data_IF_493114984642
#
_entry.id   IF_493114984642
#
_cell.length_a   1.000
_cell.length_b   1.000
_cell.length_c   1.000
_cell.angle_alpha   90.00
_cell.angle_beta   90.00
_cell.angle_gamma   90.00
#
_symmetry.space_group_name_H-M   'P 1'
#
loop_
_entity.id
_entity.type
_entity.pdbx_description
1 polymer ?
#
# COMPACT_ATOMS: atom_id res chain seq x y z
N UNK A 1 29.63 16.14 0.55
CA UNK A 1 30.03 17.99 1.27
C UNK A 1 29.36 17.50 2.91
N UNK A 2 28.19 16.44 3.67
CA UNK A 2 27.98 16.50 4.57
C UNK A 2 28.46 14.86 5.01
N UNK A 3 29.40 14.38 4.29
CA UNK A 3 29.83 13.12 4.65
C UNK A 3 31.16 13.50 5.85
N UNK A 4 30.82 12.66 7.18
CA UNK A 4 32.05 13.12 8.32
C UNK A 4 33.08 12.00 8.22
N UNK A 5 32.13 10.89 7.90
CA UNK A 5 33.41 9.60 7.94
C UNK A 5 33.10 8.50 7.10
N UNK A 6 33.95 7.56 6.66
CA UNK A 6 33.11 6.05 5.42
C UNK A 6 33.91 5.52 6.64
N UNK A 7 33.53 4.55 7.05
CA UNK A 7 33.83 3.39 7.91
C UNK A 7 33.80 1.65 6.49
N UNK A 8 34.85 1.40 5.84
CA UNK A 8 35.23 0.20 5.61
C UNK A 8 34.83 -1.22 6.35
N UNK A 9 33.48 -2.15 6.01
CA UNK A 9 33.77 -3.26 6.40
C UNK A 9 33.26 -4.33 5.72
N UNK A 10 33.95 -5.36 6.31
CA UNK A 10 33.51 -6.61 5.72
C UNK A 10 32.16 -7.66 6.26
N UNK A 11 31.25 -6.76 6.89
CA UNK A 11 29.96 -7.27 7.37
C UNK A 11 28.99 -7.56 5.41
N UNK A 12 28.47 -8.73 5.57
CA UNK A 12 27.91 -8.63 5.16
C UNK A 12 26.15 -7.99 4.91
N UNK A 13 25.50 -7.31 3.96
CA UNK A 13 24.47 -6.94 4.34
C UNK A 13 23.63 -8.34 4.98
N UNK A 14 22.35 -7.95 5.89
CA UNK A 14 21.57 -9.18 6.55
C UNK A 14 20.41 -8.98 5.95
N UNK A 15 19.81 -8.53 4.71
CA UNK A 15 18.47 -8.34 4.46
C UNK A 15 18.40 -9.94 4.14
N UNK A 16 16.69 -10.78 4.29
CA UNK A 16 16.58 -11.72 3.54
C UNK A 16 15.82 -11.94 2.12
N UNK A 17 15.65 -12.94 1.93
CA UNK A 17 14.83 -13.46 0.81
C UNK A 17 13.32 -13.12 0.79
N UNK A 18 12.53 -12.75 0.03
CA UNK A 18 10.74 -12.18 0.22
C UNK A 18 10.45 -13.85 -0.01
N UNK A 19 9.47 -13.79 0.60
CA UNK A 19 8.87 -15.59 0.13
C UNK A 19 8.57 -15.25 -1.35
N UNK A 20 7.76 -16.37 -1.93
CA UNK A 20 7.33 -16.45 -3.16
C UNK A 20 5.69 -15.38 -2.76
N UNK A 21 4.97 -15.04 -4.00
CA UNK A 21 3.61 -14.27 -3.53
C UNK A 21 2.68 -15.33 -3.08
N UNK A 22 1.93 -15.35 -2.00
CA UNK A 22 1.16 -16.23 -2.40
C UNK A 22 -0.32 -16.22 -3.18
N UNK A 23 -0.97 -17.11 -3.68
CA UNK A 23 -2.38 -16.86 -4.28
C UNK A 23 -3.08 -15.41 -3.51
N UNK A 24 -3.33 -15.18 -2.54
CA UNK A 24 -4.22 -13.72 -1.91
C UNK A 24 -3.45 -12.29 -2.70
N UNK A 25 -1.99 -12.59 -2.67
CA UNK A 25 -1.32 -11.46 -2.95
C UNK A 25 -1.00 -11.30 -4.25
N UNK A 26 -1.06 -12.28 -4.97
CA UNK A 26 -1.71 -12.38 -6.53
C UNK A 26 -2.48 -11.55 -6.77
N UNK A 27 -3.87 -11.78 -6.23
CA UNK A 27 -5.26 -11.19 -6.08
C UNK A 27 -5.38 -10.49 -6.07
N UNK A 28 -4.83 -9.16 -5.00
CA UNK A 28 -4.87 -8.14 -4.40
C UNK A 28 -3.55 -7.68 -5.54
N UNK A 29 -2.80 -7.92 -6.34
CA UNK A 29 -2.18 -7.29 -7.05
C UNK A 29 -2.55 -7.14 -8.15
N UNK A 30 -3.31 -7.83 -8.59
CA UNK A 30 -4.45 -8.19 -9.82
C UNK A 30 -5.40 -6.75 -9.56
N UNK A 31 -5.97 -7.10 -8.61
CA UNK A 31 -7.12 -5.89 -8.25
C UNK A 31 -6.51 -4.10 -8.29
N UNK A 32 -5.68 -4.39 -7.67
CA UNK A 32 -4.76 -3.39 -7.91
C UNK A 32 -4.43 -2.62 -9.09
N UNK A 33 -3.59 -3.49 -10.09
CA UNK A 33 -3.47 -3.12 -11.69
C UNK A 33 -4.69 -2.88 -12.35
N UNK A 34 -5.60 -3.71 -12.22
CA UNK A 34 -6.79 -3.65 -13.35
C UNK A 34 -7.30 -2.27 -12.57
N UNK A 35 -7.88 -1.85 -11.27
CA UNK A 35 -8.34 -0.48 -10.78
C UNK A 35 -7.42 0.55 -11.75
N UNK A 36 -5.99 0.62 -11.35
CA UNK A 36 -4.86 1.83 -12.03
C UNK A 36 -5.25 1.44 -13.75
N UNK A 37 -5.60 0.50 -14.15
CA UNK A 37 -5.82 0.54 -16.06
C UNK A 37 -7.12 0.98 -16.37
N UNK A 38 -8.53 0.80 -15.22
CA UNK A 38 -9.79 1.41 -15.45
C UNK A 38 -9.51 2.99 -15.62
N UNK A 39 -8.79 3.38 -13.92
CA UNK A 39 -8.72 4.91 -14.29
C UNK A 39 -8.23 5.67 -15.10
N UNK A 40 -6.94 5.11 -15.77
CA UNK A 40 -6.27 5.47 -16.63
C UNK A 40 -7.36 5.41 -18.01
N UNK A 41 -8.06 4.66 -18.25
CA UNK A 41 -8.91 4.19 -19.51
C UNK A 41 -10.17 5.02 -19.25
N UNK A 42 -10.69 5.58 -18.05
CA UNK A 42 -11.66 6.69 -17.51
C UNK A 42 -11.18 8.12 -17.46
N UNK A 43 -9.74 8.35 -18.20
CA UNK A 43 -9.46 9.27 -18.11
C UNK A 43 -9.22 10.08 -16.92
N UNK A 44 -9.32 9.14 -15.19
CA UNK A 44 -9.06 9.89 -14.55
C UNK A 44 -7.54 9.82 -13.83
N UNK A 45 -7.10 8.96 -14.24
CA UNK A 45 -5.56 9.10 -14.12
C UNK A 45 -4.53 9.16 -15.74
N UNK A 46 -3.32 10.17 -15.33
CA UNK A 46 -3.14 10.14 -16.85
C UNK A 46 -2.20 9.00 -17.29
N UNK A 47 -1.31 9.62 -18.15
CA UNK A 47 -0.97 8.13 -19.43
C UNK A 47 0.43 8.86 -19.82
N UNK A 48 1.33 8.83 -18.95
CA UNK A 48 1.82 7.74 -18.06
C UNK A 48 1.55 7.99 -16.68
N UNK A 49 1.22 7.10 -15.87
CA UNK A 49 1.30 7.38 -14.48
C UNK A 49 2.12 8.03 -13.38
N UNK A 50 1.01 9.09 -12.24
CA UNK A 50 1.92 9.22 -11.79
C UNK A 50 2.66 8.73 -11.04
N UNK A 51 4.28 9.21 -10.21
CA UNK A 51 5.01 8.29 -9.65
C UNK A 51 4.30 7.39 -8.62
N UNK A 52 4.87 6.54 -8.35
CA UNK A 52 4.22 5.39 -7.09
C UNK A 52 4.86 4.75 -6.78
N UNK A 53 4.43 5.71 -5.07
CA UNK A 53 4.95 4.46 -4.00
C UNK A 53 4.41 2.99 -3.41
N UNK A 54 5.55 2.64 -3.27
CA UNK A 54 5.27 1.00 -2.14
C UNK A 54 5.61 0.84 -1.04
N UNK A 55 4.98 0.53 -0.28
CA UNK A 55 5.54 -0.09 1.42
C UNK A 55 6.24 -1.26 0.95
N UNK A 56 6.53 -2.06 2.00
CA UNK A 56 7.80 -2.56 2.10
C UNK A 56 6.83 -4.26 2.58
N UNK A 57 7.57 -5.21 1.91
CA UNK A 57 6.58 -6.46 2.46
C UNK A 57 6.03 -7.14 1.27
N UNK A 58 5.73 -8.39 1.01
CA UNK A 58 5.01 -9.54 0.00
C UNK A 58 4.49 -8.68 -0.61
N UNK A 59 2.88 -8.41 -0.32
CA UNK A 59 1.89 -7.29 -1.02
C UNK A 59 2.79 -6.58 -2.46
N UNK A 60 3.59 -5.69 -1.12
CA UNK A 60 4.26 -4.45 -2.17
C UNK A 60 4.67 -5.09 -3.14
N UNK A 61 5.56 -5.82 -3.29
CA UNK A 61 6.52 -6.39 -4.06
C UNK A 61 5.58 -7.37 -5.22
N UNK A 62 4.45 -8.36 -5.21
CA UNK A 62 3.94 -8.62 -5.85
C UNK A 62 3.28 -7.80 -6.65
N UNK A 63 2.74 -6.42 -6.03
CA UNK A 63 1.74 -4.96 -6.89
C UNK A 63 2.64 -4.98 -8.22
N UNK A 64 4.01 -4.71 -7.45
CA UNK A 64 5.18 -4.09 -8.64
C UNK A 64 5.45 -5.29 -9.82
N UNK A 65 5.77 -6.32 -9.07
CA UNK A 65 5.67 -7.61 -9.98
C UNK A 65 4.78 -7.32 -10.95
N UNK A 66 3.30 -7.29 -10.23
CA UNK A 66 2.40 -7.48 -11.66
C UNK A 66 2.23 -6.25 -12.39
N UNK A 67 2.59 -4.87 -12.02
CA UNK A 67 2.85 -4.24 -12.87
C UNK A 67 3.99 -3.98 -13.95
N UNK A 68 4.81 -5.00 -13.52
CA UNK A 68 5.91 -5.45 -14.60
C UNK A 68 5.35 -6.44 -15.60
N UNK A 69 4.41 -7.09 -15.54
CA UNK A 69 3.90 -7.90 -16.51
C UNK A 69 2.39 -7.04 -16.97
N UNK A 70 2.39 -6.07 -16.55
CA UNK A 70 0.77 -5.65 -17.24
C UNK A 70 1.27 -4.18 -18.38
N UNK A 71 0.37 -4.09 -19.58
CA UNK A 71 0.07 -3.01 -20.22
C UNK A 71 0.20 -1.50 -20.43
N UNK A 72 1.09 -1.55 -19.09
CA UNK A 72 1.33 0.12 -18.01
C UNK A 72 2.58 -0.13 -18.26
N UNK A 73 3.53 1.07 -19.07
CA UNK A 73 4.10 1.64 -19.38
C UNK A 73 4.90 3.36 -19.27
N UNK A 74 6.47 3.08 -19.26
CA UNK A 74 6.98 4.21 -18.77
C UNK A 74 6.49 4.87 -17.08
N UNK A 75 6.64 3.74 -16.21
CA UNK A 75 6.20 3.89 -14.90
C UNK A 75 7.44 4.49 -14.38
N UNK A 76 7.01 5.56 -13.13
CA UNK A 76 8.17 6.42 -11.91
C UNK A 76 7.57 5.10 -10.86
N UNK A 77 8.90 5.62 -9.83
CA UNK A 77 8.69 5.44 -8.63
C UNK A 77 9.47 6.41 -8.01
N UNK A 78 8.90 6.76 -6.79
CA UNK A 78 9.08 7.52 -6.17
C UNK A 78 8.64 7.07 -4.52
N UNK A 79 9.46 6.15 -3.57
CA UNK A 79 9.47 5.73 -2.66
C UNK A 79 10.40 5.83 -1.65
N UNK A 80 9.74 5.48 -0.53
CA UNK A 80 11.41 5.94 0.99
C UNK A 80 11.87 4.93 0.40
N UNK A 81 11.50 3.09 0.51
CA UNK A 81 12.65 1.59 0.30
C UNK A 81 12.31 1.37 -0.92
N UNK A 82 13.42 1.12 -1.65
CA UNK A 82 13.10 0.18 -2.90
C UNK A 82 13.20 -1.34 -2.83
N UNK A 83 12.92 -2.28 -2.78
CA UNK A 83 12.87 -3.89 -3.14
C UNK A 83 12.93 -4.15 -4.12
N UNK A 84 13.32 -5.41 -4.53
CA UNK A 84 13.38 -6.34 -5.69
C UNK A 84 12.68 -5.91 -6.53
N UNK A 85 11.15 -6.46 -6.25
CA UNK A 85 10.01 -5.48 -7.91
C UNK A 85 10.36 -4.92 -8.54
N UNK A 86 11.17 -3.72 -7.91
CA UNK A 86 11.72 -1.86 -8.75
C UNK A 86 12.91 -2.13 -9.34
N UNK A 87 13.61 -2.84 -9.15
CA UNK A 87 15.06 -3.46 -9.72
C UNK A 87 14.46 -4.50 -10.94
N UNK A 88 13.38 -5.01 -10.69
CA UNK A 88 12.43 -6.37 -11.99
C UNK A 88 12.11 -5.16 -12.68
N UNK A 89 11.17 -4.08 -12.52
CA UNK A 89 10.85 -3.17 -13.08
C UNK A 89 12.01 -2.55 -13.97
N UNK A 90 12.70 -1.96 -13.56
CA UNK A 90 14.21 -1.89 -14.32
C UNK A 90 14.40 -2.43 -15.38
N UNK A 91 14.61 -3.65 -15.06
CA UNK A 91 15.14 -5.08 -16.16
C UNK A 91 13.98 -4.96 -17.05
N UNK A 92 12.85 -5.07 -16.51
CA UNK A 92 11.94 -5.11 -17.55
C UNK A 92 11.59 -4.17 -18.76
N UNK A 93 12.18 -3.06 -18.22
CA UNK A 93 12.33 -1.49 -19.16
C UNK A 93 11.36 -0.74 -18.77
N UNK A 94 10.44 -0.83 -17.99
CA UNK A 94 8.92 -0.43 -17.23
C UNK A 94 9.02 0.82 -16.90
N UNK A 95 10.44 0.87 -15.94
CA UNK A 95 10.50 2.51 -15.09
C UNK A 95 11.76 3.29 -15.75
N UNK A 96 11.13 4.30 -16.17
CA UNK A 96 12.42 5.35 -16.85
C UNK A 96 13.20 5.66 -15.11
N UNK A 97 12.59 5.71 -14.15
CA UNK A 97 13.07 6.51 -12.80
C UNK A 97 12.73 6.03 -11.55
N UNK A 98 13.33 5.31 -10.58
CA UNK A 98 12.91 5.10 -9.52
C UNK A 98 13.83 6.18 -8.27
N UNK A 99 13.29 6.83 -7.23
CA UNK A 99 13.67 7.52 -6.53
C UNK A 99 13.54 6.81 -5.10
N UNK A 100 14.31 6.79 -4.28
CA UNK A 100 13.90 6.51 -2.77
C UNK A 100 15.49 6.48 -1.73
N UNK A 101 15.04 6.43 -0.53
CA UNK A 101 16.09 6.67 0.65
C UNK A 101 16.60 5.79 0.63
N UNK A 102 16.56 4.19 0.33
CA UNK A 102 17.51 3.63 0.54
C UNK A 102 16.64 1.99 -0.52
N UNK A 103 17.99 1.24 -0.76
CA UNK A 103 17.83 0.23 -1.56
C UNK A 103 17.75 -1.10 -0.83
N UNK A 104 16.69 -1.55 -0.45
CA UNK A 104 17.00 -2.96 0.20
C UNK A 104 16.33 -4.09 -0.55
N UNK A 105 17.38 -4.68 -1.03
CA UNK A 105 17.34 -5.96 -2.05
C UNK A 105 17.45 -7.33 -1.29
N UNK A 106 17.23 -8.50 -1.46
CA UNK A 106 17.51 -9.86 -1.31
C UNK A 106 18.58 -10.01 -2.32
N UNK A 107 19.52 -11.31 -1.07
CA UNK A 107 20.67 -11.90 -1.28
C UNK A 107 20.39 -11.82 -3.02
N UNK A 108 19.54 -12.76 -3.42
CA UNK A 108 20.05 -12.97 -4.66
C UNK A 108 19.96 -11.69 -6.04
N UNK A 109 18.79 -11.01 -5.81
CA UNK A 109 18.84 -9.85 -6.51
C UNK A 109 20.20 -8.94 -6.47
N UNK A 110 20.68 -8.81 -4.96
CA UNK A 110 21.86 -7.76 -4.74
C UNK A 110 23.31 -8.43 -5.58
N UNK A 111 22.73 -9.68 -5.91
CA UNK A 111 24.21 -10.36 -6.95
C UNK A 111 23.93 -9.83 -8.08
N UNK A 112 22.94 -10.15 -8.58
CA UNK A 112 22.75 -9.18 -10.09
C UNK A 112 22.94 -7.95 -10.14
N UNK A 113 22.13 -7.03 -9.56
CA UNK A 113 22.60 -5.72 -9.53
C UNK A 113 23.50 -5.31 -8.86
N UNK A 114 24.61 -5.84 -8.27
CA UNK A 114 26.17 -5.08 -8.46
C UNK A 114 26.54 -5.79 -9.64
N UNK A 115 26.52 -6.92 -9.92
CA UNK A 115 27.21 -7.22 -11.43
C UNK A 115 26.75 -6.35 -12.50
N UNK A 116 25.65 -5.55 -12.52
CA UNK A 116 25.34 -5.05 -13.54
C UNK A 116 24.86 -3.50 -13.04
N UNK A 117 25.75 -3.03 -12.17
CA UNK A 117 25.41 -1.63 -11.32
C UNK A 117 25.08 -0.38 -12.67
N UNK A 118 26.22 -0.99 -13.36
CA UNK A 118 26.05 0.43 -14.32
C UNK A 118 24.91 0.86 -15.33
N UNK A 119 24.19 -0.51 -15.36
CA UNK A 119 22.79 -0.52 -15.75
C UNK A 119 21.97 0.34 -15.55
N UNK A 120 21.85 0.13 -13.73
CA UNK A 120 21.21 1.36 -13.21
C UNK A 120 21.78 2.65 -12.94
N UNK A 121 22.64 3.38 -13.04
CA UNK A 121 23.36 4.67 -13.09
C UNK A 121 22.28 5.68 -14.12
N UNK A 122 21.97 6.53 -13.25
CA UNK A 122 20.75 7.25 -13.62
C UNK A 122 19.54 6.72 -13.67
N UNK A 123 19.16 5.68 -13.43
CA UNK A 123 17.65 5.32 -13.45
C UNK A 123 17.16 5.27 -11.95
N UNK A 124 18.34 4.97 -11.03
CA UNK A 124 17.95 4.58 -9.32
C UNK A 124 18.68 6.10 -8.63
N UNK A 125 18.22 7.12 -8.12
CA UNK A 125 18.52 7.90 -7.34
C UNK A 125 18.36 7.84 -6.10
N UNK A 126 19.51 7.86 -5.36
CA UNK A 126 19.01 7.76 -3.46
C UNK A 126 18.97 9.42 -3.15
N UNK A 127 17.66 9.48 -2.43
CA UNK A 127 17.69 10.49 -1.65
C UNK A 127 17.44 10.39 -0.32
N UNK A 128 17.83 11.74 0.34
CA UNK A 128 17.70 12.01 1.77
C UNK A 128 16.26 11.24 2.33
N UNK A 129 15.71 11.13 3.46
CA UNK A 129 14.41 10.72 3.79
C UNK A 129 13.77 12.06 3.72
N UNK A 130 14.11 13.04 4.53
CA UNK A 130 13.51 14.88 4.07
C UNK A 130 13.07 15.04 3.35
N UNK A 131 13.63 14.55 2.03
CA UNK A 131 13.15 14.94 0.47
C UNK A 131 11.85 13.65 0.00
N UNK A 132 12.37 12.86 0.23
CA UNK A 132 11.68 11.09 -0.36
C UNK A 132 9.89 11.52 0.22
N UNK A 133 10.51 11.71 1.54
CA UNK A 133 9.11 11.72 2.55
C UNK A 133 8.71 13.09 3.11
N UNK A 134 9.13 14.10 1.98
CA UNK A 134 8.39 15.67 2.54
C UNK A 134 7.12 15.50 1.60
N UNK A 135 5.71 15.66 2.35
CA UNK A 135 4.57 15.77 2.38
C UNK A 135 4.37 17.01 0.68
N UNK A 136 5.08 17.90 0.83
CA UNK A 136 5.00 19.42 -0.32
C UNK A 136 5.24 18.61 -1.28
N UNK A 137 6.49 17.36 -1.55
CA UNK A 137 6.78 16.90 -2.83
C UNK A 137 6.01 15.74 -3.04
N UNK A 138 5.79 14.96 -2.13
CA UNK A 138 4.60 14.12 -2.28
C UNK A 138 3.55 14.65 -2.76
N UNK A 139 2.66 15.57 -2.71
CA UNK A 139 1.57 16.28 -2.91
C UNK A 139 1.75 17.04 -4.79
N UNK A 140 2.74 17.26 -4.83
CA UNK A 140 3.50 17.99 -6.22
C UNK A 140 3.43 16.87 -6.97
N UNK A 141 3.67 16.02 -6.95
CA UNK A 141 3.98 14.65 -7.90
C UNK A 141 2.88 13.59 -8.11
N UNK A 142 1.69 14.46 -7.17
CA UNK A 142 0.34 13.82 -7.05
C UNK A 142 0.63 12.39 -6.98
N UNK A 143 1.55 11.38 -5.65
CA UNK A 143 2.07 10.17 -6.13
C UNK A 143 0.95 9.30 -5.77
N UNK A 144 0.96 7.88 -6.10
CA UNK A 144 0.09 6.87 -6.18
C UNK A 144 0.54 6.31 -4.71
N UNK A 145 -0.02 6.46 -3.54
CA UNK A 145 0.59 5.72 -2.59
C UNK A 145 -0.15 4.55 -2.26
N UNK A 146 1.13 3.45 -2.38
CA UNK A 146 0.83 1.95 -1.76
C UNK A 146 0.77 1.27 -0.36
N UNK A 147 0.46 1.42 0.38
CA UNK A 147 0.50 0.89 2.01
C UNK A 147 -0.30 -0.35 1.92
N UNK A 148 0.22 -1.31 3.33
CA UNK A 148 -0.55 -2.19 4.06
C UNK A 148 -0.91 -2.41 5.02
N UNK A 149 -2.04 -2.50 5.65
CA UNK A 149 -2.87 -3.00 6.89
C UNK A 149 -2.59 -4.08 6.99
N UNK A 150 -2.84 -3.77 8.34
CA UNK A 150 -3.01 -5.40 9.76
C UNK A 150 -4.56 -5.14 9.63
N UNK A 151 -5.38 -4.34 9.58
CA UNK A 151 -6.96 -4.27 9.99
C UNK A 151 -7.46 -2.83 9.04
N UNK A 152 -8.88 -3.01 8.37
CA UNK A 152 -9.02 -1.85 8.40
C UNK A 152 -11.00 -1.73 9.02
N UNK A 153 -11.31 -0.68 9.51
CA UNK A 153 -12.75 -0.72 9.89
C UNK A 153 -13.73 -0.09 8.85
N UNK A 154 -14.70 -0.28 9.75
CA UNK A 154 -15.85 -0.19 8.68
C UNK A 154 -16.11 1.59 8.29
N UNK A 155 -15.60 2.11 8.65
CA UNK A 155 -15.68 3.76 8.20
C UNK A 155 -14.51 4.16 7.35
N UNK A 156 -13.23 3.46 7.16
CA UNK A 156 -11.95 3.01 6.50
C UNK A 156 -11.01 3.78 7.27
N UNK A 157 -10.92 3.40 8.68
CA UNK A 157 -9.38 3.81 9.93
C UNK A 157 -8.83 2.56 9.36
N UNK A 158 -7.33 2.72 9.44
CA UNK A 158 -6.43 1.93 9.03
C UNK A 158 -5.55 1.47 10.20
N UNK A 159 -5.41 0.32 10.66
CA UNK A 159 -4.46 0.40 11.57
C UNK A 159 -3.17 -0.55 11.15
N UNK A 160 -1.79 -0.68 10.52
CA UNK A 160 -0.94 -1.32 10.18
C UNK A 160 0.29 -0.87 11.03
N UNK A 161 0.05 -1.10 12.65
CA UNK A 161 1.39 -0.89 13.11
C UNK A 161 0.75 -1.91 14.59
N UNK A 162 -0.14 -1.90 15.40
CA UNK A 162 -0.62 -3.06 16.49
C UNK A 162 -1.21 -4.06 15.93
N UNK A 163 -1.42 -5.07 16.77
CA UNK A 163 -1.71 -6.56 16.95
C UNK A 163 -2.42 -6.38 18.22
N UNK A 164 -3.72 -6.56 17.77
CA UNK A 164 -4.59 -6.42 19.49
C UNK A 164 -5.03 -4.91 19.87
N UNK A 165 -5.01 -5.22 21.77
CA UNK A 165 -4.71 -3.90 22.37
C UNK A 165 -3.14 -3.66 22.92
N UNK A 166 -2.29 -3.75 22.32
CA UNK A 166 -1.10 -3.83 22.55
C UNK A 166 0.07 -3.90 21.99
N UNK A 167 0.09 -4.84 21.47
CA UNK A 167 1.65 -5.09 21.00
C UNK A 167 1.80 -4.45 19.36
N UNK A 168 2.82 -4.01 19.55
CA UNK A 168 3.39 -3.31 18.13
C UNK A 168 3.99 -4.23 17.46
N UNK A 169 3.16 -4.63 16.48
CA UNK A 169 4.41 -5.67 14.97
C UNK A 169 5.15 -4.41 14.47
N UNK A 170 4.84 -3.52 13.96
CA UNK A 170 5.65 -2.56 12.79
C UNK A 170 5.79 -1.26 13.50
N UNK A 171 6.67 -0.54 13.05
CA UNK A 171 6.63 1.29 12.77
C UNK A 171 5.52 1.41 11.37
N UNK A 172 5.14 2.93 11.92
CA UNK A 172 4.48 3.53 10.96
C UNK A 172 5.18 3.78 9.36
N UNK A 173 6.60 3.71 9.93
CA UNK A 173 7.37 4.20 8.63
C UNK A 173 6.68 5.87 7.83
N UNK A 174 7.01 6.06 6.58
CA UNK A 174 6.81 6.85 5.87
C UNK A 174 5.08 7.15 5.40
N UNK A 175 4.30 5.26 6.06
CA UNK A 175 3.54 5.75 5.18
C UNK A 175 2.20 6.57 5.38
N UNK A 176 2.39 7.37 6.71
CA UNK A 176 1.14 8.41 7.00
C UNK A 176 1.80 10.03 6.13
N UNK A 177 3.21 9.90 5.52
CA UNK A 177 3.58 11.36 4.88
C UNK A 177 2.79 10.98 4.01
N UNK A 178 3.07 9.76 3.07
CA UNK A 178 2.82 9.64 1.58
C UNK A 178 0.74 8.94 1.42
N UNK A 179 0.54 8.72 1.99
CA UNK A 179 -0.89 8.47 2.03
C UNK A 179 -1.68 10.02 2.37
N UNK A 180 -1.47 10.65 2.85
CA UNK A 180 -1.86 11.70 4.01
C UNK A 180 -2.03 12.87 2.58
N UNK A 181 -0.80 12.91 1.90
CA UNK A 181 -0.44 13.95 1.10
C UNK A 181 -0.24 13.33 -0.89
N UNK A 182 -0.50 12.16 -0.75
CA UNK A 182 -0.77 11.31 -2.19
C UNK A 182 -2.13 11.91 -3.01
N UNK A 183 -2.26 11.71 -4.18
CA UNK A 183 -2.75 11.74 -5.12
C UNK A 183 -4.50 10.58 -5.00
N UNK A 184 -3.57 9.67 -4.99
CA UNK A 184 -4.60 8.24 -4.56
C UNK A 184 -3.89 7.62 -3.50
N UNK A 185 -4.71 7.04 -2.36
CA UNK A 185 -4.08 6.49 -1.10
C UNK A 185 -4.74 4.90 -1.40
N UNK A 186 -4.07 3.97 -1.60
CA UNK A 186 -4.18 2.73 -1.44
C UNK A 186 -3.96 1.71 -0.49
N UNK A 187 -4.72 0.95 0.39
CA UNK A 187 -4.06 0.17 1.51
C UNK A 187 -4.53 -1.27 1.14
N UNK A 188 -4.03 -2.55 1.23
CA UNK A 188 -4.10 -3.58 1.04
C UNK A 188 -4.20 -4.38 2.32
N UNK A 189 -4.43 -5.24 2.66
CA UNK A 189 -4.25 -6.35 3.40
C UNK A 189 -5.56 -7.62 2.89
N UNK A 190 -4.99 -8.78 3.30
CA UNK A 190 -5.62 -9.93 3.89
C UNK A 190 -6.99 -9.73 3.74
N UNK A 191 -8.22 -10.64 3.50
CA UNK A 191 -9.72 -9.87 4.45
C UNK A 191 -9.49 -11.11 5.39
N UNK A 192 -8.79 -11.93 5.89
CA UNK A 192 -8.37 -12.78 7.12
C UNK A 192 -7.46 -12.83 7.47
N UNK A 193 -6.57 -13.44 9.16
CA UNK A 193 -6.04 -13.84 9.57
C UNK A 193 -5.64 -15.04 10.51
N UNK A 194 -4.93 -15.71 10.64
CA UNK A 194 -4.76 -16.62 11.56
C UNK A 194 -6.02 -18.01 10.69
N UNK A 195 -5.23 -18.29 9.69
CA UNK A 195 -5.84 -19.23 8.81
C UNK A 195 -7.34 -19.18 8.50
N UNK A 196 -7.92 -18.02 8.54
CA UNK A 196 -9.05 -17.31 8.33
C UNK A 196 -10.43 -17.20 9.72
N UNK A 197 -9.15 -17.78 10.63
CA UNK A 197 -10.16 -17.80 12.05
C UNK A 197 -10.62 -16.04 12.61
N UNK A 198 -9.80 -15.12 12.21
CA UNK A 198 -9.85 -13.27 12.25
C UNK A 198 -10.25 -12.54 10.77
N UNK A 199 -11.18 -11.88 11.26
CA UNK A 199 -11.19 -10.58 10.04
C UNK A 199 -10.30 -9.87 10.02
N UNK A 200 -9.91 -9.30 9.00
CA UNK A 200 -9.08 -8.01 9.17
C UNK A 200 -9.75 -6.91 8.76
N UNK A 201 -11.21 -7.28 7.90
CA UNK A 201 -12.19 -5.73 8.08
C UNK A 201 -13.04 -5.70 9.19
N UNK A 202 -13.24 -4.87 10.22
CA UNK A 202 -13.56 -4.88 11.38
C UNK A 202 -14.19 -3.73 11.71
N UNK A 203 -15.65 -4.15 12.63
CA UNK A 203 -16.22 -3.22 12.94
C UNK A 203 -15.36 -1.41 13.19
N UNK A 204 -14.52 -1.68 14.58
CA UNK A 204 -13.34 -0.72 14.65
C UNK A 204 -12.01 -1.67 14.56
N UNK A 205 -11.36 -0.51 13.91
CA UNK A 205 -9.91 -0.85 14.25
C UNK A 205 -9.18 -0.47 15.41
N UNK A 206 -8.58 -1.55 16.71
CA UNK A 206 -7.70 -1.77 17.77
C UNK A 206 -7.07 -0.38 17.55
N UNK A 207 -6.15 0.30 16.59
CA UNK A 207 -5.25 1.65 16.93
C UNK A 207 -5.61 2.01 15.33
N UNK A 208 -6.11 3.32 15.68
CA UNK A 208 -5.81 4.60 14.29
C UNK A 208 -4.59 4.77 14.01
N UNK A 209 -3.84 4.44 12.94
CA UNK A 209 -2.30 4.52 12.06
C UNK A 209 -2.94 6.13 10.98
N UNK A 210 -3.80 5.47 10.36
CA UNK A 210 -4.41 6.65 9.43
C UNK A 210 -5.92 6.39 9.33
N UNK A 211 -6.33 7.65 9.10
CA UNK A 211 -7.49 8.28 9.30
C UNK A 211 -8.74 7.92 7.92
N UNK A 212 -10.33 7.77 8.41
CA UNK A 212 -10.54 7.49 6.93
C UNK A 212 -10.41 8.93 5.92
N UNK A 213 -10.15 10.21 6.58
CA UNK A 213 -10.13 11.06 5.49
C UNK A 213 -9.07 10.87 4.76
N UNK A 214 -8.32 9.97 5.07
CA UNK A 214 -6.66 10.02 4.01
C UNK A 214 -6.63 8.60 3.81
N UNK A 215 -7.69 7.66 4.12
CA UNK A 215 -7.75 6.21 3.12
C UNK A 215 -9.29 6.38 1.68
N UNK A 216 -8.42 6.09 0.59
CA UNK A 216 -9.47 6.25 -0.28
C UNK A 216 -9.72 4.90 -0.96
N UNK A 217 -8.82 4.00 -0.90
CA UNK A 217 -8.66 2.63 -1.94
C UNK A 217 -8.40 1.67 -0.54
N UNK A 218 -9.49 0.72 -0.88
CA UNK A 218 -9.42 -0.46 0.08
C UNK A 218 -8.95 -1.65 -0.59
N UNK A 219 -8.59 -2.80 -0.33
CA UNK A 219 -7.68 -4.27 -1.38
C UNK A 219 -7.48 -4.95 -0.58
N UNK A 220 -8.64 -5.96 -0.69
CA UNK A 220 -8.19 -7.42 -0.38
C UNK A 220 -8.12 -8.35 -1.21
N UNK A 221 -7.79 -9.87 -1.30
CA UNK A 221 -8.06 -10.86 -2.71
C UNK A 221 -9.51 -11.30 -2.85
N UNK A 222 -10.82 -10.65 -1.79
CA UNK A 222 -12.17 -10.87 -2.40
C UNK A 222 -11.97 -9.24 -3.66
N UNK A 223 -11.65 -8.44 -3.21
CA UNK A 223 -12.06 -7.53 -4.29
C UNK A 223 -11.12 -6.17 -3.87
N UNK A 224 -11.81 -4.96 -4.17
CA UNK A 224 -11.77 -3.47 -4.10
C UNK A 224 -12.29 -2.53 -3.89
N UNK A 225 -12.75 -1.83 -2.60
CA UNK A 225 -13.82 -0.51 -2.77
C UNK A 225 -12.92 0.36 -2.58
N UNK A 226 -13.65 1.37 -3.36
CA UNK A 226 -13.42 2.44 -3.72
C UNK A 226 -13.90 3.38 -2.99
N UNK A 227 -13.53 4.04 -1.81
CA UNK A 227 -14.32 4.74 -0.77
C UNK A 227 -14.22 6.23 -1.05
N UNK A 228 -13.83 6.80 -2.35
CA UNK A 228 -13.91 8.16 -2.80
C UNK A 228 -15.40 8.82 -2.84
N UNK A 229 -15.95 9.86 -2.16
CA UNK A 229 -17.24 10.31 -2.23
C UNK A 229 -18.37 9.82 -1.99
N UNK A 230 -18.23 8.48 -0.88
CA UNK A 230 -19.15 7.91 -0.20
C UNK A 230 -18.98 8.22 1.49
N UNK A 231 -20.40 8.34 1.95
CA UNK A 231 -20.72 8.91 3.41
C UNK A 231 -19.85 7.72 4.06
N UNK A 232 -19.77 7.39 5.35
CA UNK A 232 -19.56 6.76 6.05
C UNK A 232 -20.69 5.46 6.03
N UNK A 233 -21.84 5.01 5.65
CA UNK A 233 -23.04 4.53 5.69
C UNK A 233 -22.52 3.68 4.42
N UNK A 234 -22.16 4.34 3.04
CA UNK A 234 -21.50 3.89 2.28
C UNK A 234 -21.00 3.24 2.19
N UNK A 235 -19.75 3.81 2.97
CA UNK A 235 -18.48 2.96 2.63
C UNK A 235 -17.99 1.71 3.32
N UNK A 236 -18.65 1.83 4.74
CA UNK A 236 -19.62 0.78 5.41
C UNK A 236 -19.95 -0.76 4.59
N UNK A 237 -20.88 -0.24 3.82
CA UNK A 237 -21.28 -1.67 2.42
C UNK A 237 -20.71 -1.78 1.63
N UNK A 238 -19.66 -1.15 1.10
CA UNK A 238 -18.68 -1.42 0.04
C UNK A 238 -17.51 -1.82 0.35
N UNK A 239 -16.83 -1.69 1.29
CA UNK A 239 -16.30 -2.71 2.39
C UNK A 239 -16.86 -4.24 2.73
N UNK A 240 -17.85 -3.89 3.16
CA UNK A 240 -18.01 -5.36 3.16
C UNK A 240 -18.46 -6.28 1.91
N UNK A 241 -18.78 -5.85 1.16
CA UNK A 241 -19.18 -6.45 0.10
C UNK A 241 -17.73 -6.58 -0.83
N UNK A 242 -16.84 -6.01 -1.04
CA UNK A 242 -16.07 -6.31 -1.85
C UNK A 242 -14.77 -6.57 -1.08
N UNK A 243 -14.66 -6.08 0.23
CA UNK A 243 -12.99 -6.53 0.85
C UNK A 243 -13.75 -7.35 1.95
N UNK A 244 -14.31 -7.86 2.64
CA UNK A 244 -14.64 -8.47 3.65
C UNK A 244 -14.93 -10.18 3.16
N UNK A 245 -14.01 -10.75 4.27
CA UNK A 245 -14.27 -12.80 3.22
C UNK A 245 -15.53 -12.90 4.27
N UNK A 246 -16.39 -13.76 3.16
CA UNK A 246 -17.96 -13.93 2.87
C UNK A 246 -18.56 -14.59 4.74
N UNK A 247 -17.36 -15.51 5.40
CA UNK A 247 -17.81 -15.70 6.18
C UNK A 247 -18.13 -14.50 7.52
N UNK A 248 -17.64 -13.73 7.21
CA UNK A 248 -17.86 -12.48 8.51
C UNK A 248 -18.98 -11.50 7.59
N UNK A 249 -19.27 -11.41 6.43
CA UNK A 249 -20.34 -10.65 5.80
C UNK A 249 -21.56 -10.37 6.43
N UNK A 250 -22.10 -11.36 7.22
CA UNK A 250 -23.67 -11.72 7.83
C UNK A 250 -22.96 -10.38 9.23
N UNK A 251 -22.33 -10.89 9.81
CA UNK A 251 -22.12 -10.05 11.10
C UNK A 251 -21.74 -8.69 10.99
N UNK A 252 -20.84 -8.46 10.02
CA UNK A 252 -20.74 -6.79 9.71
C UNK A 252 -22.10 -6.10 9.40
N UNK A 253 -22.65 -6.83 8.57
CA UNK A 253 -23.76 -5.93 7.83
C UNK A 253 -24.73 -6.24 9.20
N UNK A 254 -25.45 -6.69 9.93
CA UNK A 254 -25.82 -6.68 11.22
C UNK A 254 -25.53 -5.47 12.38
N UNK A 255 -24.13 -5.45 12.42
CA UNK A 255 -23.60 -4.60 12.95
C UNK A 255 -23.78 -2.73 12.51
N UNK A 256 -23.70 -2.78 11.34
CA UNK A 256 -23.91 -1.25 10.43
C UNK A 256 -25.84 -1.44 10.45
N UNK A 257 -26.22 -2.49 10.49
CA UNK A 257 -27.83 -1.88 10.56
C UNK A 257 -28.08 -1.46 11.43
N UNK A 258 -27.50 -2.02 13.32
CA UNK A 258 -28.27 -1.81 14.55
C UNK A 258 -27.21 -0.77 14.74
N UNK A 259 -26.06 -0.26 13.95
CA UNK A 259 -25.38 1.03 14.41
C UNK A 259 -26.32 2.19 13.84
N UNK A 260 -26.73 2.41 12.59
CA UNK A 260 -27.55 2.87 11.55
C UNK A 260 -28.61 3.00 12.42
N UNK A 261 -29.40 2.01 13.13
CA UNK A 261 -31.11 2.50 13.63
C UNK A 261 -30.99 3.00 14.88
N UNK A 262 -29.82 2.90 15.71
CA UNK A 262 -29.57 3.76 16.50
C UNK A 262 -29.06 5.03 16.71
N UNK A 263 -28.91 5.05 15.79
CA UNK A 263 -27.61 6.49 15.30
C UNK A 263 -28.84 7.70 14.77
N UNK A 264 -29.76 7.11 13.63
CA UNK A 264 -31.21 7.79 13.99
C UNK A 264 -32.15 8.09 14.56
N UNK A 265 -32.33 6.90 15.29
CA UNK A 265 -33.70 7.08 15.98
C UNK A 265 -33.15 8.00 17.78
N UNK A 266 -31.64 8.45 17.72
CA UNK A 266 -31.24 9.65 18.58
C UNK A 266 -31.33 10.85 18.37
N UNK A 267 -30.14 11.01 16.91
CA UNK A 267 -29.89 12.47 16.67
C UNK A 267 -30.07 12.75 15.42
N UNK A 268 -30.92 11.71 14.16
CA UNK A 268 -30.62 11.89 12.90
C UNK A 268 -29.34 12.05 11.99
N UNK A 269 -28.41 11.47 12.52
CA UNK A 269 -26.95 11.54 12.31
C UNK A 269 -26.45 10.06 12.75
N UNK A 270 -26.10 9.77 11.17
CA UNK A 270 -25.41 8.05 11.69
C UNK A 270 -23.86 8.65 11.88
N UNK A 271 -23.77 7.50 12.93
CA UNK A 271 -22.47 7.24 13.97
C UNK A 271 -22.06 5.68 13.66
N UNK A 272 -21.17 5.50 12.90
CA UNK A 272 -20.26 4.06 12.56
C UNK A 272 -19.70 3.75 13.59
#
# INVERSE_FOLDING_TARGET
>A
DKVAAVILTNCEDTNQDLPAPTPDMEAIASHIVKFLQSEVAAGRLPNPLPPMQSGVGGVANAVLSALARSELEHLSVYTEVMQDAVVELIDAGKVACASGTALTISPSARERFYAHIDDYKGKIILRPQELSNAPEVIRRLSIIAMNTAIEVDLAGNVNSTHIGEGAVMNGIGGSGDYARNSGIAIFSTASTAKDGAISCIVPHVAHVDHTEHDTEIIVTEQGLADLRGLTAYERAHVLIENCAHPKFRPGLQEYVEQAYAQSKAKHGIIRL
#
